data_IF_532327319599
#
_entry.id   IF_532327319599
#
_cell.length_a   1.000
_cell.length_b   1.000
_cell.length_c   1.000
_cell.angle_alpha   90.00
_cell.angle_beta   90.00
_cell.angle_gamma   90.00
#
_symmetry.space_group_name_H-M   'P 1'
#
loop_
_entity.id
_entity.type
_entity.pdbx_description
1 polymer ?
#
# COMPACT_ATOMS: atom_id res chain seq x y z
N UNK A 1 4.37 -17.77 -15.97
CA UNK A 1 3.86 -17.09 -16.06
C UNK A 1 4.93 -16.41 -17.47
N UNK A 2 4.18 -16.05 -18.40
CA UNK A 2 4.58 -15.74 -19.85
C UNK A 2 6.07 -14.84 -19.56
N UNK A 3 7.28 -14.41 -20.16
CA UNK A 3 8.49 -14.36 -19.82
C UNK A 3 8.13 -12.35 -20.42
N UNK A 4 7.27 -12.29 -21.30
CA UNK A 4 6.86 -10.96 -21.63
C UNK A 4 6.15 -10.24 -20.34
N UNK A 5 5.54 -11.05 -18.84
CA UNK A 5 5.08 -10.37 -18.14
C UNK A 5 6.04 -10.63 -17.00
N UNK A 6 6.93 -11.13 -17.12
CA UNK A 6 7.81 -11.89 -15.61
C UNK A 6 9.01 -10.14 -15.98
N UNK A 7 9.61 -10.07 -17.16
CA UNK A 7 10.25 -8.64 -17.43
C UNK A 7 9.85 -7.75 -17.10
N UNK A 8 8.94 -7.25 -17.07
CA UNK A 8 8.41 -5.39 -16.43
C UNK A 8 8.50 -5.80 -15.24
N UNK A 9 7.82 -6.81 -14.41
CA UNK A 9 7.88 -6.80 -12.74
C UNK A 9 9.24 -7.36 -12.19
N UNK A 10 10.06 -7.83 -12.83
CA UNK A 10 11.48 -8.01 -12.27
C UNK A 10 12.28 -6.77 -12.62
N UNK A 11 11.97 -5.91 -13.74
CA UNK A 11 12.56 -4.50 -13.93
C UNK A 11 11.68 -3.72 -12.98
N UNK A 12 10.73 -3.84 -12.53
CA UNK A 12 10.17 -2.75 -11.84
C UNK A 12 10.41 -2.99 -10.23
N UNK A 13 10.73 -4.19 -10.12
CA UNK A 13 11.30 -5.00 -8.33
C UNK A 13 12.81 -4.27 -8.28
N UNK A 14 13.48 -4.51 -9.08
CA UNK A 14 14.76 -4.08 -9.22
C UNK A 14 14.94 -2.32 -8.92
N UNK A 15 14.36 -1.72 -9.79
CA UNK A 15 14.12 -0.11 -9.91
C UNK A 15 13.44 0.29 -8.44
N UNK A 16 12.59 -0.24 -7.85
CA UNK A 16 12.23 -0.17 -6.33
C UNK A 16 12.68 -0.83 -5.17
N UNK A 17 13.74 -1.39 -5.45
CA UNK A 17 14.37 -2.02 -4.53
C UNK A 17 13.81 -2.94 -3.38
N UNK A 18 12.43 -3.65 -3.89
CA UNK A 18 11.66 -5.12 -3.31
C UNK A 18 12.05 -5.76 -3.79
N UNK A 19 11.50 -6.76 -3.02
CA UNK A 19 11.08 -8.23 -3.60
C UNK A 19 10.25 -8.02 -4.51
N UNK A 20 10.87 -9.45 -5.74
CA UNK A 20 9.25 -9.19 -6.69
C UNK A 20 8.08 -9.73 -6.20
N UNK A 21 8.13 -10.72 -4.68
CA UNK A 21 7.61 -11.50 -3.84
C UNK A 21 6.32 -10.32 -3.32
N UNK A 22 7.10 -9.48 -2.43
CA UNK A 22 6.06 -8.21 -2.10
C UNK A 22 5.24 -7.56 -3.47
N UNK A 23 6.05 -6.73 -4.04
CA UNK A 23 5.43 -6.61 -5.16
C UNK A 23 4.26 -6.72 -5.83
N UNK A 24 4.41 -8.14 -6.50
CA UNK A 24 3.05 -9.14 -6.86
C UNK A 24 2.60 -9.19 -5.78
N UNK A 25 2.59 -9.61 -4.48
CA UNK A 25 1.83 -9.84 -3.31
C UNK A 25 0.64 -8.76 -2.99
N UNK A 26 1.49 -7.59 -2.94
CA UNK A 26 0.60 -6.37 -2.52
C UNK A 26 0.01 -5.82 -3.81
N UNK A 27 0.45 -6.06 -5.42
CA UNK A 27 -0.61 -5.72 -6.26
C UNK A 27 -1.62 -6.66 -6.45
N UNK A 28 -1.60 -7.90 -6.46
CA UNK A 28 -2.50 -8.98 -6.07
C UNK A 28 -3.64 -8.81 -5.33
N UNK A 29 -3.05 -8.03 -4.00
CA UNK A 29 -4.12 -7.73 -2.73
C UNK A 29 -5.02 -6.54 -3.03
N UNK A 30 -4.39 -5.66 -3.46
CA UNK A 30 -5.18 -4.43 -3.82
C UNK A 30 -5.93 -4.22 -5.14
N UNK A 31 -5.53 -5.35 -6.58
CA UNK A 31 -6.47 -5.96 -7.13
C UNK A 31 -8.20 -6.71 -6.62
N UNK A 32 -7.36 -8.09 -5.69
CA UNK A 32 -8.72 -8.69 -5.17
C UNK A 32 -9.62 -7.70 -4.39
N UNK A 33 -9.29 -6.48 -3.65
CA UNK A 33 -9.56 -5.53 -2.88
C UNK A 33 -10.55 -4.24 -3.75
N UNK A 34 -10.49 -4.11 -4.91
CA UNK A 34 -11.22 -3.63 -5.87
C UNK A 34 -12.24 -4.50 -5.99
N UNK A 35 -12.48 -5.60 -6.57
CA UNK A 35 -13.18 -6.72 -6.87
C UNK A 35 -14.01 -6.90 -5.82
N UNK A 36 -13.60 -7.06 -4.43
CA UNK A 36 -14.64 -7.07 -3.22
C UNK A 36 -15.14 -5.70 -3.04
N UNK A 37 -14.63 -4.51 -2.92
CA UNK A 37 -15.47 -3.58 -2.79
C UNK A 37 -16.60 -3.49 -3.47
N UNK A 38 -16.63 -3.87 -4.73
CA UNK A 38 -18.05 -4.13 -6.13
C UNK A 38 -18.86 -5.29 -5.53
N UNK A 39 -18.31 -6.06 -4.68
CA UNK A 39 -19.45 -7.06 -4.66
C UNK A 39 -20.07 -6.41 -3.16
N UNK A 40 -19.55 -5.88 -2.68
CA UNK A 40 -20.02 -5.08 -0.94
C UNK A 40 -19.85 -6.40 0.02
N UNK A 41 -18.55 -6.71 -0.22
CA UNK A 41 -17.45 -7.77 0.59
C UNK A 41 -16.06 -6.82 1.56
N UNK A 42 -16.02 -7.19 2.70
CA UNK A 42 -14.79 -6.81 3.12
C UNK A 42 -13.65 -6.81 2.71
N UNK A 43 -12.68 -6.19 2.80
CA UNK A 43 -11.50 -6.18 2.45
C UNK A 43 -10.51 -6.80 2.81
N UNK A 44 -9.62 -7.61 2.44
CA UNK A 44 -8.36 -8.06 2.83
C UNK A 44 -7.31 -7.59 3.28
N UNK A 45 -6.75 -7.68 4.98
CA UNK A 45 -5.73 -7.02 5.10
C UNK A 45 -4.68 -6.95 4.34
N UNK A 46 -3.92 -5.36 3.89
CA UNK A 46 -2.82 -5.62 3.35
C UNK A 46 -1.74 -5.63 4.74
N UNK A 47 -0.51 -6.66 4.94
CA UNK A 47 0.15 -6.65 5.94
C UNK A 47 0.70 -5.33 5.91
N UNK A 48 0.93 -5.08 6.91
CA UNK A 48 1.41 -3.30 7.23
C UNK A 48 3.08 -3.51 6.76
N UNK A 49 4.26 -4.75 7.13
CA UNK A 49 5.21 -4.59 6.72
C UNK A 49 5.23 -4.40 4.47
N UNK A 50 4.42 -5.20 4.47
CA UNK A 50 4.23 -5.03 2.95
C UNK A 50 4.18 -4.01 2.50
N UNK A 51 2.86 -3.23 2.98
CA UNK A 51 2.34 -1.93 2.57
C UNK A 51 3.36 -1.02 2.92
N UNK A 52 4.30 -0.78 4.06
CA UNK A 52 5.00 0.06 4.16
C UNK A 52 6.62 -0.26 2.89
N UNK A 53 7.11 -1.37 2.94
CA UNK A 53 7.95 -1.46 1.94
C UNK A 53 7.38 -1.34 0.60
N UNK A 54 6.28 -1.65 -0.27
CA UNK A 54 5.53 -1.21 -1.20
C UNK A 54 5.29 0.12 -1.95
N UNK A 55 4.94 1.19 -0.57
CA UNK A 55 4.46 2.36 -0.53
C UNK A 55 6.06 3.69 -0.33
N UNK A 56 6.57 3.03 0.80
CA UNK A 56 8.31 3.86 0.77
C UNK A 56 8.57 3.57 -0.45
N UNK A 57 8.83 2.51 -1.26
CA UNK A 57 9.42 2.49 -2.31
C UNK A 57 8.60 2.99 -4.03
N UNK A 58 7.42 3.34 -3.47
CA UNK A 58 6.64 3.99 -4.91
C UNK A 58 6.95 5.72 -4.69
N UNK A 59 6.62 5.66 -3.25
CA UNK A 59 6.73 7.40 -3.10
C UNK A 59 7.92 7.56 -1.85
N UNK A 60 8.98 7.31 -2.00
CA UNK A 60 9.93 8.10 -1.22
C UNK A 60 10.21 8.76 -0.63
N UNK A 61 9.29 10.31 -1.39
CA UNK A 61 9.43 11.22 -1.16
C UNK A 61 8.19 11.76 -0.05
N UNK A 62 7.36 11.05 0.18
CA UNK A 62 5.93 11.24 0.58
C UNK A 62 6.28 11.42 2.61
N UNK A 63 6.04 12.21 2.89
CA UNK A 63 6.18 12.27 4.48
C UNK A 63 5.40 11.32 5.20
N UNK A 64 6.47 11.05 6.76
CA UNK A 64 5.87 9.41 6.85
C UNK A 64 4.40 9.57 7.12
N UNK A 65 3.81 8.41 6.71
CA UNK A 65 2.16 8.21 6.74
C UNK A 65 2.24 7.81 8.07
N UNK A 66 2.44 7.47 9.03
CA UNK A 66 2.77 7.51 10.45
C UNK A 66 2.60 8.71 11.43
N UNK A 67 2.27 9.31 11.11
CA UNK A 67 1.52 11.19 11.68
C UNK A 67 0.53 11.07 11.70
N UNK A 68 -0.91 10.33 10.73
CA UNK A 68 -1.93 10.67 10.62
C UNK A 68 -3.17 10.06 11.73
N UNK A 69 -2.56 9.53 12.57
CA UNK A 69 -3.11 8.54 13.48
C UNK A 69 -3.20 9.61 14.97
N UNK A 70 -2.86 10.63 14.91
CA UNK A 70 -3.00 11.66 16.02
C UNK A 70 -3.17 12.62 16.22
N UNK A 71 -3.94 13.50 14.87
CA UNK A 71 -4.78 14.65 15.03
C UNK A 71 -6.15 15.02 14.73
N UNK A 72 -6.88 13.61 15.05
CA UNK A 72 -8.34 13.72 15.18
C UNK A 72 -8.68 14.05 16.45
N UNK A 73 -7.67 14.22 17.79
CA UNK A 73 -8.12 14.12 18.98
C UNK A 73 -8.17 15.53 19.40
N UNK A 74 -7.33 16.10 18.44
CA UNK A 74 -6.96 17.77 19.15
C UNK A 74 -7.95 18.41 18.84
N UNK A 75 -9.14 18.66 17.90
CA UNK A 75 -10.11 19.47 17.07
C UNK A 75 -11.06 19.68 18.22
N UNK A 76 -11.80 18.82 18.83
CA UNK A 76 -12.69 18.86 19.95
C UNK A 76 -12.57 19.81 21.15
N UNK A 77 -11.59 20.26 21.43
CA UNK A 77 -11.16 21.11 22.82
C UNK A 77 -11.08 22.35 22.95
N UNK A 78 -10.88 22.84 21.46
CA UNK A 78 -10.88 24.43 21.03
C UNK A 78 -12.18 24.95 20.55
N UNK A 79 -13.62 24.11 20.64
CA UNK A 79 -14.99 24.64 20.51
C UNK A 79 -15.67 24.79 22.02
N UNK A 80 -14.89 24.28 22.76
CA UNK A 80 -15.60 24.68 24.47
C UNK A 80 -15.13 25.75 25.31
N UNK A 81 -14.26 26.33 25.19
CA UNK A 81 -13.32 27.53 25.37
C UNK A 81 -14.17 29.52 25.28
#
# INVERSE_FOLDING_TARGET
>A
MPQSLIDPIDEMAWQLEISKSDLVGWSALCTLNVVRRDRGEDPIPIPEYLDKAVMSALYPDALPLDDIEEQDEQKEVLMSG
#
